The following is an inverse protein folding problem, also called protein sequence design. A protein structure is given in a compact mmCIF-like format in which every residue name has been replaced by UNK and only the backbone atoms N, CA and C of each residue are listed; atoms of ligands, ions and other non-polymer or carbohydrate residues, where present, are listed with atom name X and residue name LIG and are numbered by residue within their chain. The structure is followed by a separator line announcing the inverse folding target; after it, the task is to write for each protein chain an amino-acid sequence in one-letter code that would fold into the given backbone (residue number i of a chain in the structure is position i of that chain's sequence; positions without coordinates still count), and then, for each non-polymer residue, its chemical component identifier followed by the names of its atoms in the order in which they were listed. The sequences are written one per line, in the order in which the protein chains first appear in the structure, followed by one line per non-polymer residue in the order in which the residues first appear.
data_IF_626975845105
#
_entry.id   IF_626975845105
#
_cell.length_a   1.000
_cell.length_b   1.000
_cell.length_c   1.000
_cell.angle_alpha   90.00
_cell.angle_beta   90.00
_cell.angle_gamma   90.00
#
_symmetry.space_group_name_H-M   'P 1'
#
loop_
_entity.id
_entity.type
_entity.pdbx_description
1 polymer ?
#
# COMPACT_ATOMS: atom_id res chain seq x y z
N UNK A 1 -7.85 36.01 1.32
CA UNK A 1 -6.59 35.28 0.45
C UNK A 1 -7.37 34.01 0.12
N UNK A 2 -7.20 33.91 -1.83
CA UNK A 2 -7.81 33.40 -2.69
C UNK A 2 -7.11 31.40 -2.13
N UNK A 3 -7.70 30.71 -2.24
CA UNK A 3 -7.09 29.23 -1.79
C UNK A 3 -7.26 28.67 -3.11
N UNK A 4 -7.03 29.34 -4.12
CA UNK A 4 -7.12 28.48 -5.49
C UNK A 4 -5.61 27.51 -5.92
N UNK A 5 -5.12 26.94 -4.73
CA UNK A 5 -3.99 26.27 -5.44
C UNK A 5 -4.69 24.87 -5.99
N UNK A 6 -4.02 24.15 -7.11
CA UNK A 6 -4.54 23.08 -7.06
C UNK A 6 -4.00 22.19 -6.00
N UNK A 7 -5.48 21.41 -5.77
CA UNK A 7 -5.29 20.45 -4.68
C UNK A 7 -4.70 19.24 -5.05
N UNK A 8 -4.04 18.84 -4.12
CA UNK A 8 -3.42 16.90 -4.05
C UNK A 8 -4.02 16.02 -3.58
N UNK A 9 -4.21 14.92 -4.65
CA UNK A 9 -4.68 13.78 -4.11
C UNK A 9 -3.83 12.79 -3.16
N UNK A 10 -3.84 12.57 -2.22
CA UNK A 10 -3.09 11.80 -1.34
C UNK A 10 -3.96 10.63 -0.99
N UNK A 11 -3.62 9.37 -1.80
CA UNK A 11 -4.10 7.85 -0.93
C UNK A 11 -3.13 6.87 -0.58
N UNK A 12 -3.28 6.89 0.81
CA UNK A 12 -2.99 6.17 2.03
C UNK A 12 -3.75 5.01 1.90
N UNK A 13 -2.60 3.69 1.72
CA UNK A 13 -3.50 2.65 1.74
C UNK A 13 -2.32 1.87 2.83
N UNK A 14 -3.27 1.29 3.68
CA UNK A 14 -2.50 0.23 4.73
C UNK A 14 -1.59 -1.21 4.32
N UNK A 15 -0.93 -1.60 4.74
CA UNK A 15 -0.07 -3.02 3.86
C UNK A 15 -1.44 -4.34 4.06
N UNK A 16 -1.38 -5.18 3.42
CA UNK A 16 -1.89 -6.05 3.36
C UNK A 16 -1.68 -7.08 4.42
N UNK A 17 -2.68 -8.06 4.99
CA UNK A 17 -2.37 -9.08 6.28
C UNK A 17 -1.30 -9.24 6.18
N UNK A 18 -0.63 -9.87 6.99
CA UNK A 18 0.50 -10.63 7.23
C UNK A 18 0.60 -11.90 8.40
N UNK A 19 1.09 -13.21 8.50
CA UNK A 19 0.90 -14.08 9.24
C UNK A 19 0.39 -13.13 10.79
N UNK A 20 1.11 -12.35 11.40
CA UNK A 20 0.83 -11.72 12.94
C UNK A 20 -0.03 -10.97 13.21
N UNK A 21 -0.85 -10.35 12.18
CA UNK A 21 -1.61 -9.28 11.62
C UNK A 21 -3.11 -9.46 12.84
N UNK A 22 -3.11 -8.53 13.92
CA UNK A 22 -3.76 -8.43 14.57
C UNK A 22 -3.51 -9.72 16.49
N UNK A 23 -2.48 -10.17 16.16
CA UNK A 23 -1.58 -10.98 17.11
C UNK A 23 -0.56 -10.30 17.75
N UNK A 24 0.46 -10.08 16.60
CA UNK A 24 1.63 -9.75 17.22
C UNK A 24 1.98 -7.98 16.86
N UNK A 25 2.74 -7.01 17.12
CA UNK A 25 3.34 -5.70 16.45
C UNK A 25 4.68 -5.80 16.26
N UNK A 26 4.89 -6.57 14.97
CA UNK A 26 6.42 -6.70 14.66
C UNK A 26 7.06 -5.34 14.53
N UNK A 27 6.37 -4.19 14.77
CA UNK A 27 7.52 -2.92 14.92
C UNK A 27 8.03 -2.47 12.93
N UNK A 28 9.36 -3.22 12.94
CA UNK A 28 10.08 -3.14 11.91
C UNK A 28 10.87 -3.56 11.82
N UNK A 29 10.78 -4.81 11.86
CA UNK A 29 11.45 -6.26 11.87
C UNK A 29 11.07 -6.92 10.35
N UNK A 30 12.85 -7.01 9.68
CA UNK A 30 12.47 -7.38 8.34
C UNK A 30 12.04 -9.31 8.41
N UNK A 31 11.76 -9.47 6.94
CA UNK A 31 11.71 -10.49 6.80
C UNK A 31 9.91 -11.25 6.69
N UNK A 32 9.04 -9.82 7.20
CA UNK A 32 7.74 -10.28 7.36
C UNK A 32 7.21 -9.88 6.06
N UNK A 33 6.88 -10.42 5.63
CA UNK A 33 5.95 -10.73 4.28
C UNK A 33 4.35 -10.70 4.22
N UNK A 34 3.60 -10.34 2.73
CA UNK A 34 2.69 -10.92 3.28
C UNK A 34 1.60 -12.17 3.61
N UNK A 35 0.59 -12.74 3.86
CA UNK A 35 0.21 -13.52 4.12
C UNK A 35 -0.65 -13.88 2.32
N UNK A 36 -0.61 -14.93 2.11
CA UNK A 36 -1.57 -15.39 0.96
C UNK A 36 -2.82 -14.29 0.88
N UNK A 37 -3.91 -13.95 1.55
CA UNK A 37 -5.01 -13.28 1.55
C UNK A 37 -4.45 -11.71 1.53
N UNK A 38 -3.22 -11.46 2.08
CA UNK A 38 -2.22 -10.26 2.38
C UNK A 38 -2.01 -9.67 0.62
N UNK A 39 -1.70 -11.18 -0.08
CA UNK A 39 -1.40 -10.55 -1.68
C UNK A 39 -2.71 -10.39 -2.40
N UNK A 40 -3.48 -11.39 -1.93
CA UNK A 40 -5.16 -10.89 -2.98
C UNK A 40 -5.74 -9.65 -2.16
N UNK A 41 -4.82 -8.88 -1.13
CA UNK A 41 -5.68 -7.93 -0.97
C UNK A 41 -4.80 -6.79 -1.85
N UNK A 42 -3.24 -6.76 -2.27
CA UNK A 42 -3.06 -6.00 -2.94
C UNK A 42 -3.12 -5.99 -4.24
N UNK A 43 -3.55 -7.21 -4.85
CA UNK A 43 -4.15 -7.24 -6.22
C UNK A 43 -5.74 -6.88 -6.05
N UNK A 44 -6.32 -6.44 -5.46
CA UNK A 44 -7.80 -5.88 -4.98
C UNK A 44 -7.55 -4.18 -5.11
N UNK A 45 -6.28 -3.75 -4.78
CA UNK A 45 -5.91 -2.53 -4.55
C UNK A 45 -5.50 -1.49 -5.62
N UNK A 46 -4.65 -3.02 -6.61
CA UNK A 46 -4.30 -2.78 -7.66
C UNK A 46 -5.63 -2.50 -8.95
N UNK A 47 -6.33 -3.33 -8.66
CA UNK A 47 -7.48 -3.48 -9.44
C UNK A 47 -8.59 -1.99 -9.65
N UNK A 48 -8.11 -1.85 -7.56
CA UNK A 48 -9.48 -0.28 -7.36
C UNK A 48 -8.84 0.83 -8.14
N UNK A 49 -7.77 0.60 -7.87
CA UNK A 49 -6.92 1.90 -8.78
C UNK A 49 -6.63 2.00 -10.49
N UNK A 50 -6.80 0.72 -10.56
CA UNK A 50 -7.31 0.95 -12.21
C UNK A 50 -7.87 1.80 -12.99
N UNK A 51 -7.58 2.82 -13.19
CA UNK A 51 -8.40 4.31 -14.36
C UNK A 51 -7.46 5.67 -13.70
N UNK A 52 -7.19 5.16 -12.51
CA UNK A 52 -6.77 7.12 -11.67
C UNK A 52 -5.21 6.62 -12.64
N UNK A 53 -5.25 8.14 -12.86
CA UNK A 53 -4.07 8.39 -13.68
C UNK A 53 -2.91 8.95 -12.20
N UNK A 54 -2.06 8.16 -11.72
CA UNK A 54 -1.31 7.90 -10.46
C UNK A 54 0.14 8.60 -11.01
N UNK A 55 0.36 9.94 -10.45
CA UNK A 55 1.71 10.88 -10.71
C UNK A 55 2.81 10.08 -9.98
N UNK A 56 2.61 9.50 -8.47
CA UNK A 56 3.80 8.37 -8.09
C UNK A 56 3.27 7.23 -7.17
N UNK A 57 4.03 6.22 -7.06
CA UNK A 57 3.58 5.63 -5.92
C UNK A 57 5.15 5.72 -4.74
N UNK A 58 4.45 5.74 -3.15
CA UNK A 58 5.79 5.61 -2.58
C UNK A 58 5.48 4.77 -1.22
N UNK A 59 6.36 3.87 -0.61
CA UNK A 59 5.88 3.46 0.15
C UNK A 59 7.06 3.01 1.27
N UNK A 60 6.80 2.56 2.65
CA UNK A 60 7.62 2.10 3.35
C UNK A 60 9.05 1.23 2.45
N UNK A 61 10.04 1.27 3.33
CA UNK A 61 11.15 0.57 2.82
C UNK A 61 10.68 -1.01 3.44
N UNK A 62 10.00 -1.38 3.91
CA UNK A 62 9.40 -2.66 4.28
C UNK A 62 8.66 -3.25 3.30
N UNK A 63 9.39 -5.16 3.50
CA UNK A 63 8.70 -5.49 2.89
C UNK A 63 6.85 -5.91 2.34
N UNK A 64 6.58 -6.01 3.28
CA UNK A 64 5.03 -6.38 3.34
C UNK A 64 4.30 -4.75 2.62
N UNK A 65 4.91 -3.86 2.72
CA UNK A 65 4.32 -2.55 2.25
C UNK A 65 4.91 -2.33 1.02
N UNK A 66 6.15 -2.66 0.42
CA UNK A 66 6.14 -2.61 -1.20
C UNK A 66 5.60 -3.87 -1.87
N UNK A 67 5.28 -5.38 -1.33
CA UNK A 67 4.43 -6.21 -1.95
C UNK A 67 3.26 -5.66 -1.75
N UNK A 68 2.67 -4.95 -0.93
CA UNK A 68 1.09 -4.51 -1.20
C UNK A 68 0.92 -3.68 -2.92
N UNK A 69 2.09 -2.25 -2.72
CA UNK A 69 2.15 -1.66 -4.10
C UNK A 69 2.44 -2.12 -5.36
N UNK A 70 2.97 -3.42 -5.38
CA UNK A 70 3.87 -3.54 -6.29
C UNK A 70 2.82 -4.22 -7.57
N UNK A 71 1.89 -4.79 -6.95
CA UNK A 71 0.72 -5.21 -8.28
C UNK A 71 -0.05 -3.48 -9.31
N UNK A 72 0.54 -2.87 -7.81
CA UNK A 72 -0.42 -1.51 -8.43
C UNK A 72 0.56 -0.55 -9.25
N UNK A 73 2.32 -1.06 -9.31
CA UNK A 73 3.40 -0.39 -10.10
C UNK A 73 3.33 -1.37 -11.09
N UNK A 74 2.70 -2.18 -11.73
CA UNK A 74 3.20 -2.87 -12.81
C UNK A 74 2.42 -2.28 -14.26
#
# INVERSE_FOLDING_TARGET
MDHTAPSTLLLLVRHGVTPTTGQVLPGRAPGLHLSEAGREQARAVAQRLEGLELAAIYTSPMERARETAAPAAE
#
